data_IF_249941511697
#
_entry.id   IF_249941511697
#
_cell.length_a   1.000
_cell.length_b   1.000
_cell.length_c   1.000
_cell.angle_alpha   90.00
_cell.angle_beta   90.00
_cell.angle_gamma   90.00
#
_symmetry.space_group_name_H-M   'P 1'
#
loop_
_entity.id
_entity.type
_entity.pdbx_description
1 polymer ?
#
# COMPACT_ATOMS: atom_id res chain seq x y z
N UNK A 1 -50.92 25.03 17.72
CA UNK A 1 -49.30 25.20 17.13
C UNK A 1 -49.05 25.20 15.89
N UNK A 2 -48.54 26.46 15.56
CA UNK A 2 -48.10 26.89 14.13
C UNK A 2 -46.85 26.32 13.34
N UNK A 3 -46.34 26.30 13.02
CA UNK A 3 -45.51 25.23 12.42
C UNK A 3 -43.71 26.28 12.02
N UNK A 4 -44.22 27.46 12.30
CA UNK A 4 -43.00 28.45 12.95
C UNK A 4 -42.45 28.45 14.03
N UNK A 5 -43.58 27.95 15.08
CA UNK A 5 -43.83 28.05 16.43
C UNK A 5 -42.87 26.59 16.48
N UNK A 6 -43.37 25.65 15.99
CA UNK A 6 -42.67 24.26 16.31
C UNK A 6 -41.19 24.36 15.66
N UNK A 7 -40.86 25.05 14.33
CA UNK A 7 -39.11 25.02 14.04
C UNK A 7 -38.81 26.07 14.62
N UNK A 8 -38.92 26.90 15.55
CA UNK A 8 -38.08 27.94 16.53
C UNK A 8 -37.71 27.09 17.92
N UNK A 9 -38.65 26.18 17.88
CA UNK A 9 -38.49 25.77 19.87
C UNK A 9 -37.47 23.96 18.86
N UNK A 10 -38.06 23.43 18.25
CA UNK A 10 -36.89 21.82 17.59
C UNK A 10 -35.99 22.47 16.81
N UNK A 11 -35.94 23.38 16.65
CA UNK A 11 -34.46 23.46 15.18
C UNK A 11 -33.60 23.34 15.69
N UNK A 12 -33.65 24.27 16.92
CA UNK A 12 -31.92 23.93 17.62
C UNK A 12 -31.52 22.50 18.03
N UNK A 13 -32.41 21.43 18.13
CA UNK A 13 -32.43 19.80 18.80
C UNK A 13 -32.14 19.29 17.56
N UNK A 14 -32.92 19.63 16.63
CA UNK A 14 -33.14 18.37 15.24
C UNK A 14 -31.81 19.09 14.21
N UNK A 15 -31.06 20.21 14.27
CA UNK A 15 -29.56 20.46 14.20
C UNK A 15 -28.34 19.94 14.51
N UNK A 16 -28.65 19.85 16.21
CA UNK A 16 -27.70 19.16 16.81
C UNK A 16 -27.74 17.61 16.62
N UNK A 17 -29.10 17.19 16.51
CA UNK A 17 -29.07 15.58 16.00
C UNK A 17 -28.28 15.08 15.11
N UNK A 18 -28.99 16.35 13.85
CA UNK A 18 -28.27 15.79 12.79
C UNK A 18 -26.73 15.97 12.90
N UNK A 19 -26.17 16.60 13.14
CA UNK A 19 -25.02 17.01 13.67
C UNK A 19 -24.03 15.69 13.97
N UNK A 20 -24.85 15.85 15.21
CA UNK A 20 -24.11 14.66 15.65
C UNK A 20 -24.09 13.09 15.33
N UNK A 21 -24.95 12.74 14.42
CA UNK A 21 -25.10 11.60 13.40
C UNK A 21 -24.11 11.44 12.13
N UNK A 22 -23.77 13.09 11.81
CA UNK A 22 -23.10 12.62 10.65
C UNK A 22 -21.34 13.53 11.44
N UNK A 23 -20.91 13.57 12.32
CA UNK A 23 -20.06 13.03 13.29
C UNK A 23 -19.78 11.70 13.51
N UNK A 24 -21.58 11.21 14.30
CA UNK A 24 -20.94 9.58 14.71
C UNK A 24 -20.68 8.98 13.28
N UNK A 25 -21.64 8.96 11.75
CA UNK A 25 -21.22 8.24 10.99
C UNK A 25 -19.43 8.76 10.06
N UNK A 26 -19.46 9.88 10.28
CA UNK A 26 -17.97 10.29 9.85
C UNK A 26 -16.76 9.53 10.43
N UNK A 27 -16.98 9.21 11.68
CA UNK A 27 -15.63 8.96 12.79
C UNK A 27 -15.81 6.83 12.54
N UNK A 28 -16.56 6.59 12.15
CA UNK A 28 -16.59 5.26 11.67
C UNK A 28 -16.54 4.44 10.42
N UNK A 29 -16.91 5.37 9.42
CA UNK A 29 -16.35 5.85 8.06
C UNK A 29 -15.14 5.75 7.81
N UNK A 30 -14.45 6.49 9.06
CA UNK A 30 -13.01 6.79 8.67
C UNK A 30 -12.35 5.69 9.24
N UNK A 31 -12.95 5.29 10.54
CA UNK A 31 -12.23 3.83 11.07
C UNK A 31 -12.61 2.30 9.77
N UNK A 32 -13.30 2.21 9.14
CA UNK A 32 -13.68 1.32 8.18
C UNK A 32 -13.25 1.87 7.29
N UNK A 33 -12.50 2.96 6.77
CA UNK A 33 -12.05 3.29 5.24
C UNK A 33 -10.75 3.07 5.33
N UNK A 34 -10.00 3.20 5.99
CA UNK A 34 -8.89 3.35 6.34
C UNK A 34 -7.98 1.73 6.26
N UNK A 35 -8.26 1.52 4.73
CA UNK A 35 -6.58 0.47 5.03
C UNK A 35 -6.99 -0.58 3.75
N UNK A 36 -7.49 -0.85 3.47
CA UNK A 36 -7.63 -2.68 3.05
C UNK A 36 -8.36 -2.84 1.81
N UNK A 37 -9.59 -2.03 1.16
CA UNK A 37 -9.96 -2.40 -0.08
C UNK A 37 -8.84 -1.72 -1.30
N UNK A 38 -8.54 -0.26 -1.15
CA UNK A 38 -7.88 0.53 -2.03
C UNK A 38 -6.38 -0.24 -1.70
N UNK A 39 -5.71 -0.84 -0.84
CA UNK A 39 -4.45 -1.06 -1.37
C UNK A 39 -4.25 -2.60 -1.82
N UNK A 40 -5.06 -3.25 -1.61
CA UNK A 40 -5.30 -4.63 -2.27
C UNK A 40 -5.06 -4.11 -3.70
N UNK A 41 -5.98 -3.29 -4.46
CA UNK A 41 -6.50 -3.12 -5.35
C UNK A 41 -5.26 -2.46 -6.40
N UNK A 42 -4.06 -1.64 -5.48
CA UNK A 42 -3.14 -0.93 -5.62
C UNK A 42 -2.20 -1.88 -5.49
N UNK A 43 -1.95 -3.01 -4.84
CA UNK A 43 -1.03 -4.23 -5.25
C UNK A 43 -1.12 -4.67 -5.80
N UNK A 44 -1.93 -5.18 -6.40
CA UNK A 44 -2.43 -6.07 -7.74
C UNK A 44 -1.70 -4.85 -9.18
N UNK A 45 -1.64 -4.04 -8.96
CA UNK A 45 -1.34 -3.65 -10.27
C UNK A 45 0.51 -3.17 -10.05
N UNK A 46 0.68 -3.72 -8.83
CA UNK A 46 2.20 -3.69 -9.29
C UNK A 46 2.93 -5.09 -8.79
N UNK A 47 1.94 -5.75 -9.44
CA UNK A 47 2.73 -7.22 -9.31
C UNK A 47 3.46 -8.07 -10.52
N UNK A 48 4.68 -8.33 -10.03
CA UNK A 48 5.27 -8.77 -11.69
C UNK A 48 5.20 -10.47 -11.75
N UNK A 49 4.72 -11.03 -10.67
CA UNK A 49 4.68 -12.55 -11.13
C UNK A 49 4.50 -13.08 -9.05
N UNK A 50 4.19 -14.32 -9.12
CA UNK A 50 3.97 -15.63 -8.08
C UNK A 50 5.27 -16.43 -7.89
N UNK A 51 6.04 -16.13 -6.90
CA UNK A 51 7.26 -17.57 -6.79
C UNK A 51 6.98 -17.60 -5.49
N UNK A 52 6.61 -19.36 -4.91
CA UNK A 52 6.55 -20.19 -4.04
C UNK A 52 5.28 -20.21 -3.76
N UNK A 53 4.14 -19.19 -4.69
CA UNK A 53 2.52 -19.30 -4.01
C UNK A 53 2.34 -17.43 -3.01
N UNK A 54 3.41 -16.77 -3.27
CA UNK A 54 3.30 -15.34 -3.00
C UNK A 54 3.78 -14.69 -4.18
N UNK A 55 2.83 -13.47 -4.20
CA UNK A 55 2.98 -12.56 -4.98
C UNK A 55 4.21 -11.26 -4.78
N UNK A 56 4.70 -11.08 -6.07
CA UNK A 56 6.09 -10.55 -5.87
C UNK A 56 5.86 -9.04 -6.81
N UNK A 57 5.82 -8.17 -5.98
CA UNK A 57 5.65 -6.44 -6.02
C UNK A 57 7.05 -6.29 -6.96
N UNK A 58 6.58 -5.33 -7.90
CA UNK A 58 8.05 -4.76 -8.75
C UNK A 58 8.53 -3.83 -8.05
N UNK A 59 8.22 -3.31 -6.31
CA UNK A 59 8.75 -2.32 -5.85
C UNK A 59 9.52 -3.09 -4.65
N UNK A 60 8.99 -4.71 -4.59
CA UNK A 60 10.40 -5.09 -3.79
C UNK A 60 11.32 -6.14 -4.50
N UNK A 61 10.92 -6.05 -5.70
CA UNK A 61 11.95 -6.29 -6.98
C UNK A 61 13.01 -5.48 -7.10
N UNK A 62 12.94 -3.72 -7.53
CA UNK A 62 13.63 -2.99 -7.60
C UNK A 62 14.45 -2.75 -6.37
N UNK A 63 13.67 -2.89 -5.40
CA UNK A 63 14.37 -2.69 -3.88
C UNK A 63 15.80 -3.30 -3.77
N UNK A 64 15.47 -4.72 -4.02
CA UNK A 64 16.70 -5.99 -3.74
C UNK A 64 17.46 -5.39 -4.67
N UNK A 65 17.18 -5.42 -6.32
CA UNK A 65 18.46 -5.11 -6.69
C UNK A 65 18.82 -3.30 -6.77
N UNK A 66 18.20 -2.27 -6.21
CA UNK A 66 19.10 -1.17 -5.18
C UNK A 66 19.92 -1.84 -4.97
N UNK A 67 19.55 -2.74 -3.31
CA UNK A 67 20.40 -2.79 -2.71
C UNK A 67 21.86 -3.65 -2.85
N UNK A 68 21.89 -4.51 -4.06
CA UNK A 68 22.88 -5.48 -4.45
C UNK A 68 23.62 -4.33 -5.07
N UNK A 69 22.72 -3.19 -6.23
CA UNK A 69 24.10 -2.30 -6.38
C UNK A 69 24.82 -1.45 -5.52
N UNK A 70 23.98 -1.31 -4.68
CA UNK A 70 24.77 -0.17 -3.73
C UNK A 70 25.69 -1.23 -3.08
N UNK A 71 25.83 -2.43 -2.92
CA UNK A 71 26.81 -3.60 -2.43
C UNK A 71 27.90 -3.20 -3.26
N UNK A 72 27.43 -3.34 -4.54
CA UNK A 72 28.80 -3.60 -5.99
C UNK A 72 29.44 -1.78 -5.65
N UNK A 73 28.24 -0.78 -5.39
CA UNK A 73 28.93 0.44 -5.10
C UNK A 73 30.18 0.25 -4.31
N UNK A 74 29.61 0.23 -3.38
CA UNK A 74 30.49 0.06 -1.82
C UNK A 74 31.95 -0.42 -2.05
N UNK A 75 32.15 -1.90 -2.97
CA UNK A 75 33.11 -2.22 -3.27
C UNK A 75 33.47 -1.62 -4.12
N UNK A 76 33.61 -0.64 -4.62
CA UNK A 76 34.96 0.29 -5.46
C UNK A 76 33.88 0.60 -6.64
N UNK A 77 32.94 -0.24 -7.10
CA UNK A 77 32.20 -0.23 -8.78
C UNK A 77 31.73 1.36 -8.83
N UNK A 78 31.64 2.44 -8.95
CA UNK A 78 31.04 3.51 -8.89
C UNK A 78 30.33 4.03 -9.97
N UNK A 79 30.83 3.13 -11.18
CA UNK A 79 29.84 3.15 -12.32
C UNK A 79 29.49 1.81 -12.82
N UNK A 80 28.67 1.37 -12.19
CA UNK A 80 27.71 0.48 -13.70
C UNK A 80 27.73 0.07 -14.92
N UNK A 81 27.98 -0.58 -15.68
CA UNK A 81 27.37 -0.24 -17.22
C UNK A 81 26.22 -1.38 -17.10
N UNK A 82 25.52 -1.04 -18.56
CA UNK A 82 24.42 -1.94 -18.48
C UNK A 82 24.43 -2.72 -18.33
N UNK A 83 25.37 -3.93 -18.73
CA UNK A 83 25.50 -5.08 -18.53
C UNK A 83 25.77 -6.14 -17.28
N UNK A 84 26.42 -4.63 -16.82
CA UNK A 84 26.55 -5.24 -15.32
C UNK A 84 25.59 -4.94 -14.51
N UNK A 85 24.29 -4.09 -14.74
CA UNK A 85 23.62 -3.61 -13.96
C UNK A 85 22.15 -4.78 -14.77
N UNK A 86 22.12 -5.20 -15.53
CA UNK A 86 21.65 -6.44 -16.16
C UNK A 86 21.78 -8.40 -15.30
N UNK A 87 22.87 -8.36 -15.36
CA UNK A 87 23.79 -9.23 -14.69
C UNK A 87 23.59 -9.24 -13.09
N UNK A 88 23.06 -8.13 -12.63
CA UNK A 88 22.61 -7.78 -10.88
C UNK A 88 21.12 -7.96 -11.10
N UNK A 89 20.19 -7.68 -12.09
CA UNK A 89 18.91 -7.64 -12.09
C UNK A 89 18.25 -9.39 -12.04
N UNK A 90 19.07 -9.83 -12.53
CA UNK A 90 19.19 -11.72 -13.05
C UNK A 90 19.61 -12.44 -11.51
N UNK A 91 20.67 -12.08 -11.15
CA UNK A 91 21.15 -12.21 -9.95
C UNK A 91 20.09 -12.84 -8.98
N UNK A 92 19.41 -11.07 -8.66
CA UNK A 92 18.31 -10.66 -7.65
C UNK A 92 17.28 -11.85 -7.89
N UNK A 93 17.05 -12.06 -9.19
CA UNK A 93 15.79 -12.63 -9.50
C UNK A 93 15.70 -14.29 -9.17
N UNK A 94 16.86 -14.81 -9.28
CA UNK A 94 17.49 -15.98 -8.68
C UNK A 94 18.04 -16.56 -7.82
N UNK A 95 17.84 -15.13 -6.47
CA UNK A 95 18.23 -15.59 -5.12
C UNK A 95 16.80 -15.64 -4.67
N UNK A 96 16.04 -14.21 -5.35
CA UNK A 96 14.50 -14.18 -5.20
C UNK A 96 13.19 -15.46 -5.10
N UNK A 97 14.14 -16.40 -6.24
CA UNK A 97 13.29 -17.16 -6.60
C UNK A 97 13.79 -18.84 -5.36
N UNK A 98 15.04 -18.49 -5.24
CA UNK A 98 15.50 -19.47 -4.39
C UNK A 98 15.08 -19.57 -2.81
N UNK A 99 15.61 -18.18 -2.27
CA UNK A 99 14.82 -17.95 -0.98
C UNK A 99 13.21 -17.82 -0.43
N UNK A 100 12.62 -17.76 -1.97
CA UNK A 100 11.32 -18.04 -1.20
C UNK A 100 10.37 -19.25 -1.53
N UNK A 101 11.58 -20.06 -2.61
CA UNK A 101 11.00 -21.75 -2.56
C UNK A 101 11.53 -22.67 -1.65
N UNK A 102 12.83 -21.79 -0.70
CA UNK A 102 13.36 -22.71 0.08
C UNK A 102 12.76 -22.68 1.46
N UNK A 103 11.91 -21.17 1.56
CA UNK A 103 10.81 -20.75 2.63
C UNK A 103 9.54 -21.74 3.02
N UNK A 104 9.05 -21.65 1.56
CA UNK A 104 7.71 -22.40 1.68
C UNK A 104 8.26 -24.28 1.77
N UNK A 105 9.05 -24.61 2.35
CA UNK A 105 8.95 -25.80 2.47
C UNK A 105 9.33 -26.18 4.04
#
# INVERSE_FOLDING_TARGET
>A
MSALQFLREKAGVLVAVVIGLALFIFVIGDFFGGGTGQSAKARKYYEIGTIGGESLSYQEFETEVSNLIEIYKLSGNTSLDEATTESIREQTWQNMIRERILDNQ
#
